data_IF_989024423431
#
_entry.id   IF_989024423431
#
_cell.length_a   1.000
_cell.length_b   1.000
_cell.length_c   1.000
_cell.angle_alpha   90.00
_cell.angle_beta   90.00
_cell.angle_gamma   90.00
#
_symmetry.space_group_name_H-M   'P 1'
#
loop_
_entity.id
_entity.type
_entity.pdbx_description
1 polymer ?
#
# COMPACT_ATOMS: atom_id res chain seq x y z
N UNK A 1 49.57 -18.56 34.38
CA UNK A 1 49.32 -19.57 34.30
C UNK A 1 48.27 -20.04 32.97
N UNK A 2 48.58 -19.90 31.65
CA UNK A 2 49.23 -20.49 31.06
C UNK A 2 48.59 -21.71 30.46
N UNK A 3 47.73 -21.76 29.42
CA UNK A 3 48.24 -23.15 28.08
C UNK A 3 47.12 -22.84 27.22
N UNK A 4 48.01 -22.56 26.02
CA UNK A 4 48.02 -22.67 24.74
C UNK A 4 47.57 -24.10 24.24
N UNK A 5 47.44 -24.00 22.58
CA UNK A 5 47.64 -24.59 21.07
C UNK A 5 45.95 -25.20 21.23
N UNK A 6 45.92 -25.16 19.57
CA UNK A 6 46.46 -25.76 18.67
C UNK A 6 45.55 -25.36 17.24
N UNK A 7 46.04 -25.23 16.05
CA UNK A 7 45.84 -25.09 14.92
C UNK A 7 45.92 -26.38 14.10
N UNK A 8 44.92 -26.53 13.11
CA UNK A 8 44.71 -27.31 12.01
C UNK A 8 44.60 -26.78 10.71
N UNK A 9 45.70 -27.20 10.20
CA UNK A 9 45.78 -26.65 8.81
C UNK A 9 45.81 -27.83 7.90
N UNK A 10 44.50 -27.85 6.84
CA UNK A 10 44.05 -29.22 6.33
C UNK A 10 44.56 -28.32 4.81
N UNK A 11 45.26 -29.37 4.28
CA UNK A 11 45.62 -28.78 2.83
C UNK A 11 45.80 -28.46 1.24
N UNK A 12 45.13 -28.09 0.82
CA UNK A 12 44.74 -28.05 -0.41
C UNK A 12 45.43 -29.07 -1.20
N UNK A 13 44.73 -29.93 -2.65
CA UNK A 13 44.90 -30.97 -3.80
C UNK A 13 44.44 -30.05 -5.15
N UNK A 14 46.01 -30.00 -5.76
CA UNK A 14 46.16 -29.84 -6.86
C UNK A 14 45.49 -30.83 -7.94
N UNK A 15 44.87 -30.77 -8.96
CA UNK A 15 44.69 -32.35 -9.92
C UNK A 15 44.60 -31.12 -11.56
N UNK A 16 45.75 -31.56 -11.96
CA UNK A 16 45.96 -30.76 -13.35
C UNK A 16 45.47 -31.59 -14.57
N UNK A 17 45.27 -30.37 -16.01
CA UNK A 17 44.58 -29.92 -17.19
C UNK A 17 45.89 -31.28 -17.85
N UNK A 18 44.81 -32.36 -18.78
CA UNK A 18 45.67 -32.53 -19.33
C UNK A 18 44.94 -32.13 -20.94
N UNK A 19 45.61 -31.72 -21.52
CA UNK A 19 45.45 -31.14 -23.55
C UNK A 19 45.77 -32.68 -23.94
N UNK A 20 45.03 -32.65 -24.91
CA UNK A 20 45.41 -33.62 -26.03
C UNK A 20 44.86 -33.25 -27.37
N UNK A 21 45.71 -32.80 -28.20
CA UNK A 21 45.78 -32.17 -29.67
C UNK A 21 45.32 -33.84 -30.66
N UNK A 22 44.69 -33.67 -31.64
CA UNK A 22 44.55 -34.62 -33.06
C UNK A 22 44.75 -33.75 -34.14
N UNK A 23 45.43 -33.69 -35.10
CA UNK A 23 45.35 -33.51 -36.46
C UNK A 23 45.12 -34.26 -37.27
N UNK A 24 44.50 -33.43 -38.35
CA UNK A 24 44.51 -34.28 -40.01
C UNK A 24 43.48 -35.21 -40.19
N UNK A 25 43.02 -34.42 -41.86
CA UNK A 25 42.13 -35.64 -42.12
C UNK A 25 41.40 -34.38 -43.62
N UNK A 26 42.08 -34.19 -44.56
CA UNK A 26 42.16 -33.47 -45.74
C UNK A 26 40.72 -35.01 -46.48
N UNK A 27 39.80 -34.61 -46.91
CA UNK A 27 39.07 -35.21 -48.21
C UNK A 27 38.00 -34.44 -49.06
N UNK A 28 38.35 -33.98 -50.23
CA UNK A 28 37.39 -33.29 -50.83
C UNK A 28 36.02 -34.24 -51.55
N UNK A 29 35.12 -33.96 -51.22
CA UNK A 29 34.47 -33.98 -53.06
C UNK A 29 32.69 -33.66 -52.66
N UNK A 30 32.18 -33.06 -53.77
CA UNK A 30 31.18 -32.93 -54.66
C UNK A 30 29.73 -32.44 -53.54
N UNK A 31 29.32 -31.06 -53.92
CA UNK A 31 27.71 -30.89 -54.28
C UNK A 31 26.66 -32.12 -53.61
N UNK A 32 25.91 -31.33 -53.08
CA UNK A 32 24.40 -31.58 -53.21
C UNK A 32 23.74 -30.70 -52.04
N UNK A 33 23.27 -29.66 -52.44
CA UNK A 33 22.04 -28.66 -52.12
C UNK A 33 20.55 -29.45 -51.72
N UNK A 34 20.87 -29.59 -50.63
CA UNK A 34 19.68 -29.46 -49.78
C UNK A 34 19.42 -28.64 -48.06
N UNK A 35 18.52 -27.76 -49.06
CA UNK A 35 18.43 -26.66 -47.87
C UNK A 35 17.07 -27.82 -46.72
N UNK A 36 17.50 -27.66 -45.64
CA UNK A 36 16.68 -27.49 -44.63
C UNK A 36 16.91 -26.82 -44.30
N UNK A 37 15.24 -26.20 -43.88
CA UNK A 37 14.90 -25.04 -43.00
C UNK A 37 14.60 -25.70 -41.92
N UNK A 38 15.32 -25.18 -41.09
CA UNK A 38 14.79 -25.20 -39.61
C UNK A 38 13.90 -24.47 -39.54
N UNK A 39 12.65 -25.08 -38.87
CA UNK A 39 11.18 -25.02 -38.38
C UNK A 39 11.96 -23.82 -37.09
N UNK A 40 11.78 -22.35 -37.15
CA UNK A 40 11.90 -22.04 -36.17
C UNK A 40 10.36 -22.30 -35.14
N UNK A 41 10.27 -23.01 -33.95
CA UNK A 41 9.20 -23.06 -32.87
C UNK A 41 8.31 -21.76 -33.24
N UNK A 42 7.35 -21.76 -33.37
CA UNK A 42 6.10 -20.61 -33.90
C UNK A 42 6.06 -20.38 -31.85
N UNK A 43 6.60 -19.43 -31.80
CA UNK A 43 5.97 -19.30 -30.57
C UNK A 43 4.73 -18.18 -31.06
N UNK A 44 3.49 -19.25 -30.15
CA UNK A 44 2.01 -18.93 -30.68
C UNK A 44 1.71 -17.76 -28.89
N UNK A 45 2.22 -15.63 -29.60
CA UNK A 45 1.73 -15.22 -28.71
C UNK A 45 0.44 -15.32 -28.55
N UNK A 46 0.38 -15.68 -27.02
CA UNK A 46 -1.38 -15.85 -26.74
C UNK A 46 -1.57 -14.74 -26.25
N UNK A 47 -2.37 -13.38 -27.37
CA UNK A 47 -2.92 -12.38 -27.36
C UNK A 47 -3.69 -12.81 -26.19
N UNK A 48 -3.29 -12.16 -24.78
CA UNK A 48 -4.05 -11.67 -23.67
C UNK A 48 -5.42 -10.98 -24.24
N UNK A 49 -6.43 -11.65 -24.54
CA UNK A 49 -8.12 -10.84 -24.94
C UNK A 49 -8.14 -10.07 -23.61
N UNK A 50 -7.72 -8.80 -24.05
CA UNK A 50 -8.68 -8.14 -23.03
C UNK A 50 -9.62 -7.91 -22.53
N UNK A 51 -9.90 -8.27 -21.44
CA UNK A 51 -11.41 -7.78 -20.23
C UNK A 51 -12.65 -7.21 -21.03
N UNK A 52 -13.71 -7.54 -21.30
CA UNK A 52 -14.69 -6.09 -21.81
C UNK A 52 -14.55 -5.47 -19.95
N UNK A 53 -15.76 -4.79 -20.25
CA UNK A 53 -15.98 -3.94 -18.73
C UNK A 53 -16.77 -4.54 -18.16
N UNK A 54 -17.55 -5.07 -18.87
CA UNK A 54 -18.62 -5.67 -17.88
C UNK A 54 -18.11 -7.17 -17.15
N UNK A 55 -16.94 -7.75 -17.67
CA UNK A 55 -15.88 -8.85 -16.92
C UNK A 55 -14.75 -7.88 -16.27
N UNK A 56 -14.78 -7.09 -16.65
CA UNK A 56 -14.18 -6.40 -15.02
C UNK A 56 -14.98 -6.06 -13.65
N UNK A 57 -15.92 -5.37 -13.93
CA UNK A 57 -16.99 -5.07 -12.78
C UNK A 57 -17.04 -6.31 -12.18
N UNK A 58 -17.63 -7.83 -13.11
CA UNK A 58 -18.26 -8.76 -12.60
C UNK A 58 -17.04 -9.33 -11.33
N UNK A 59 -15.95 -9.43 -12.42
CA UNK A 59 -14.74 -9.45 -11.36
C UNK A 59 -14.39 -8.97 -10.47
N UNK A 60 -14.93 -7.60 -9.86
CA UNK A 60 -14.79 -6.82 -8.95
C UNK A 60 -15.48 -7.33 -7.91
N UNK A 61 -16.95 -7.57 -8.06
CA UNK A 61 -17.67 -7.78 -7.25
C UNK A 61 -17.24 -9.35 -6.53
N UNK A 62 -17.25 -10.53 -7.76
CA UNK A 62 -16.87 -11.74 -7.05
C UNK A 62 -15.47 -11.31 -6.27
N UNK A 63 -14.26 -10.85 -6.70
CA UNK A 63 -12.88 -11.12 -5.97
C UNK A 63 -13.33 -10.08 -4.76
N UNK A 64 -14.09 -8.79 -4.58
CA UNK A 64 -14.30 -7.90 -3.31
C UNK A 64 -15.28 -8.98 -2.11
N UNK A 65 -16.47 -9.77 -2.59
CA UNK A 65 -16.76 -10.30 -2.27
C UNK A 65 -16.35 -11.62 -1.03
N UNK A 66 -15.79 -12.58 -1.95
CA UNK A 66 -14.57 -13.16 -1.56
C UNK A 66 -13.56 -13.02 -0.73
N UNK A 67 -13.03 -12.21 -1.09
CA UNK A 67 -12.09 -11.31 -0.23
C UNK A 67 -12.54 -11.11 1.53
N UNK A 68 -13.90 -9.90 1.64
CA UNK A 68 -14.15 -9.63 2.12
C UNK A 68 -14.43 -10.85 3.71
N UNK A 69 -15.56 -11.67 2.74
CA UNK A 69 -15.66 -12.93 3.51
C UNK A 69 -15.02 -13.71 4.24
N UNK A 70 -13.85 -14.30 3.53
CA UNK A 70 -12.48 -14.57 4.38
C UNK A 70 -12.39 -13.80 5.21
N UNK A 71 -11.77 -12.98 5.06
CA UNK A 71 -11.05 -11.65 5.96
C UNK A 71 -12.08 -11.47 7.32
N UNK A 72 -13.54 -11.44 7.11
CA UNK A 72 -14.11 -11.74 8.33
C UNK A 72 -13.77 -12.81 9.05
N UNK A 73 -14.04 -14.24 8.39
CA UNK A 73 -14.00 -15.33 8.79
C UNK A 73 -12.95 -15.75 9.38
N UNK A 74 -11.90 -14.74 8.90
CA UNK A 74 -10.18 -14.94 10.02
C UNK A 74 -10.31 -14.33 10.99
N UNK A 75 -11.11 -13.65 11.32
CA UNK A 75 -10.63 -12.42 12.80
C UNK A 75 -11.16 -13.35 13.75
N UNK A 76 -10.29 -13.39 14.98
CA UNK A 76 -10.18 -14.34 15.99
C UNK A 76 -9.23 -15.27 15.90
N UNK A 77 -8.76 -15.49 14.25
CA UNK A 77 -7.75 -16.93 14.26
C UNK A 77 -7.24 -16.22 12.52
N UNK A 78 -5.52 -15.00 13.30
CA UNK A 78 -5.29 -14.45 12.71
C UNK A 78 -3.64 -15.23 12.42
N UNK A 79 -3.37 -16.74 12.30
CA UNK A 79 -2.65 -17.36 12.39
C UNK A 79 -1.79 -17.76 11.01
N UNK A 80 -2.39 -17.24 9.76
CA UNK A 80 -2.14 -17.04 8.67
C UNK A 80 -0.84 -15.88 8.93
N UNK A 81 -0.59 -15.04 9.96
CA UNK A 81 0.30 -13.72 9.73
C UNK A 81 1.49 -14.27 10.86
N UNK A 82 2.23 -14.47 10.55
CA UNK A 82 3.51 -14.98 11.62
C UNK A 82 3.73 -14.49 13.13
N UNK A 83 3.76 -14.91 13.75
CA UNK A 83 3.78 -14.64 15.19
C UNK A 83 4.63 -13.38 15.15
N UNK A 84 5.40 -12.94 14.85
CA UNK A 84 6.09 -11.99 15.16
C UNK A 84 5.22 -10.14 14.64
N UNK A 85 4.35 -10.81 13.81
CA UNK A 85 3.19 -9.72 13.03
C UNK A 85 1.77 -10.12 13.36
N UNK A 86 1.88 -10.76 14.34
CA UNK A 86 0.91 -10.95 15.12
C UNK A 86 -0.16 -10.16 15.98
N UNK A 87 0.75 -9.94 17.42
CA UNK A 87 0.09 -9.54 18.10
C UNK A 87 -0.53 -7.65 17.92
N UNK A 88 0.00 -7.01 16.54
CA UNK A 88 -0.80 -5.78 16.38
C UNK A 88 -1.78 -6.12 15.33
N UNK A 89 -1.23 -7.14 14.74
CA UNK A 89 -3.08 -7.49 13.79
C UNK A 89 -4.08 -7.49 14.57
N UNK A 90 -4.31 -8.24 15.58
CA UNK A 90 -5.25 -8.90 16.36
C UNK A 90 -6.06 -8.05 17.44
N UNK A 91 -5.06 -6.12 17.53
CA UNK A 91 -6.05 -5.21 18.19
C UNK A 91 -6.89 -4.48 17.33
N UNK A 92 -8.78 -4.61 17.30
CA UNK A 92 -9.53 -4.38 16.21
C UNK A 92 -9.41 -2.93 16.00
N UNK A 93 -8.77 -1.83 17.00
CA UNK A 93 -9.04 -0.86 16.90
C UNK A 93 -7.39 -0.18 15.73
N UNK A 94 -6.61 -1.22 16.08
CA UNK A 94 -5.15 -0.56 15.52
C UNK A 94 -5.47 -0.17 13.89
N UNK A 95 -4.24 0.49 13.85
CA UNK A 95 -4.19 0.65 12.01
C UNK A 95 -4.66 -0.11 11.08
N UNK A 96 -3.97 -1.11 11.62
CA UNK A 96 -4.04 -2.99 10.80
C UNK A 96 -5.38 -3.10 10.18
N UNK A 97 -6.15 -3.40 11.32
CA UNK A 97 -7.50 -3.63 10.94
C UNK A 97 -8.21 -2.83 10.88
N UNK A 98 -7.88 -1.17 11.19
CA UNK A 98 -8.55 0.36 10.65
C UNK A 98 -8.44 0.45 8.76
N UNK A 99 -6.90 0.05 8.16
CA UNK A 99 -7.26 0.15 7.14
C UNK A 99 -7.73 -1.25 6.55
N UNK A 100 -8.12 -2.27 6.77
CA UNK A 100 -9.18 -3.51 6.31
C UNK A 100 -10.62 -2.78 6.56
N UNK A 101 -10.86 -2.29 7.39
CA UNK A 101 -12.29 -1.56 7.85
C UNK A 101 -12.22 -0.16 6.46
N UNK A 102 -11.36 0.62 6.49
CA UNK A 102 -11.33 1.38 5.68
C UNK A 102 -11.95 0.68 4.11
N UNK A 103 -11.23 -0.46 3.79
CA UNK A 103 -11.41 -0.69 2.08
C UNK A 103 -12.95 -1.59 2.59
N UNK A 104 -12.97 -1.77 3.36
CA UNK A 104 -14.48 -2.64 3.36
C UNK A 104 -15.68 -1.38 3.69
N UNK A 105 -15.40 -0.61 4.23
CA UNK A 105 -16.31 0.50 4.03
C UNK A 105 -17.07 1.02 2.89
N UNK A 106 -15.49 1.25 2.62
CA UNK A 106 -15.41 1.86 0.62
C UNK A 106 -16.32 0.73 -0.44
N UNK A 107 -16.15 -0.29 -0.12
CA UNK A 107 -16.65 -1.46 -0.55
C UNK A 107 -18.54 -1.72 -0.33
N UNK A 108 -18.58 -1.19 0.60
CA UNK A 108 -19.65 -1.48 1.47
C UNK A 108 -21.18 -0.18 0.69
N UNK A 109 -20.18 1.14 0.25
CA UNK A 109 -20.65 2.00 0.04
C UNK A 109 -21.10 1.49 -1.85
N UNK A 110 -20.42 0.83 -2.59
CA UNK A 110 -21.07 0.12 -3.85
C UNK A 110 -21.92 -1.56 -3.45
N UNK A 111 -21.57 -2.34 -2.76
CA UNK A 111 -22.01 -3.62 -2.51
C UNK A 111 -22.96 -3.41 -1.33
N UNK A 112 -24.11 -3.39 -0.98
CA UNK A 112 -24.75 -3.24 0.09
C UNK A 112 -24.97 -4.22 0.76
N UNK A 113 -23.90 -5.27 1.37
CA UNK A 113 -24.18 -6.52 1.93
C UNK A 113 -24.08 -6.61 3.68
N UNK A 114 -25.77 -6.49 3.95
CA UNK A 114 -26.29 -6.55 5.58
C UNK A 114 -25.28 -7.46 6.59
N UNK A 115 -24.97 -8.24 6.27
CA UNK A 115 -24.13 -8.83 7.04
C UNK A 115 -22.71 -8.42 7.28
N UNK A 116 -21.90 -8.24 6.22
CA UNK A 116 -20.30 -7.37 6.14
C UNK A 116 -21.17 -5.85 6.94
N UNK A 117 -21.92 -5.50 6.75
CA UNK A 117 -22.15 -4.10 7.32
C UNK A 117 -22.59 -4.21 9.02
N UNK A 118 -23.26 -5.35 9.42
CA UNK A 118 -23.55 -5.84 10.91
C UNK A 118 -22.63 -6.14 11.91
N UNK A 119 -21.35 -6.75 10.65
CA UNK A 119 -20.00 -7.17 11.11
C UNK A 119 -19.38 -6.26 11.65
N UNK A 120 -19.42 -4.73 10.64
CA UNK A 120 -18.47 -3.84 11.23
C UNK A 120 -19.36 -2.52 12.03
N UNK A 121 -20.78 -2.77 12.31
CA UNK A 121 -21.28 -2.12 13.19
C UNK A 121 -21.07 -2.93 14.50
N UNK A 122 -21.59 -3.60 15.01
CA UNK A 122 -21.10 -4.97 15.89
C UNK A 122 -19.77 -4.29 16.34
N UNK A 123 -18.68 -4.83 15.74
CA UNK A 123 -17.36 -4.63 16.40
C UNK A 123 -16.91 -3.25 16.67
N UNK A 124 -17.56 -2.14 16.03
CA UNK A 124 -17.54 -0.53 16.79
C UNK A 124 -18.26 -0.66 18.24
N UNK A 125 -19.70 -1.02 18.36
CA UNK A 125 -19.91 -1.27 19.25
C UNK A 125 -19.19 -2.09 20.32
N UNK A 126 -19.09 -2.93 20.34
CA UNK A 126 -18.27 -3.79 21.09
C UNK A 126 -16.69 -2.79 21.62
N UNK A 127 -16.15 -2.52 21.08
CA UNK A 127 -15.21 -0.61 20.88
C UNK A 127 -16.15 0.62 21.44
N UNK A 128 -17.12 0.43 22.48
CA UNK A 128 -17.99 1.48 22.58
C UNK A 128 -17.60 2.97 21.66
N UNK A 129 -17.02 2.56 19.97
CA UNK A 129 -16.38 3.74 19.15
C UNK A 129 -15.19 4.15 19.26
N UNK A 130 -14.45 3.60 20.26
CA UNK A 130 -13.33 3.89 20.93
C UNK A 130 -11.45 3.81 20.43
N UNK A 131 -11.19 5.16 20.35
CA UNK A 131 -10.01 5.09 19.22
C UNK A 131 -8.70 4.23 20.39
N UNK A 132 -7.57 4.06 20.10
CA UNK A 132 -6.60 3.49 20.25
C UNK A 132 -5.43 4.79 21.16
N UNK A 133 -5.89 5.27 22.47
CA UNK A 133 -5.23 6.08 22.97
C UNK A 133 -3.73 6.19 23.57
N UNK A 134 -3.53 4.74 22.77
CA UNK A 134 -1.78 5.03 23.71
C UNK A 134 -0.85 5.93 23.26
N UNK A 135 -1.39 6.14 21.86
CA UNK A 135 -0.58 7.64 21.32
C UNK A 135 -1.37 8.85 20.80
N UNK A 136 -1.84 9.39 22.05
CA UNK A 136 -3.08 10.23 21.22
C UNK A 136 -3.16 10.96 20.01
N UNK A 137 -1.74 11.75 19.92
CA UNK A 137 -1.06 12.87 18.49
C UNK A 137 -1.16 11.67 16.97
N UNK A 138 -0.53 10.07 17.76
CA UNK A 138 -0.17 9.60 16.56
C UNK A 138 -1.32 9.13 15.17
N UNK A 139 -1.27 9.28 13.90
CA UNK A 139 -1.98 9.30 12.98
C UNK A 139 -2.83 7.85 12.84
N UNK A 140 -2.01 6.85 13.03
CA UNK A 140 -2.48 5.20 13.17
C UNK A 140 -3.46 5.40 14.56
N UNK A 141 -3.64 5.63 15.25
CA UNK A 141 -4.57 5.80 16.41
C UNK A 141 -5.65 6.15 16.01
N UNK A 142 -6.04 7.28 14.99
CA UNK A 142 -7.08 8.09 14.60
C UNK A 142 -7.48 7.11 12.97
N UNK A 143 -6.43 6.25 12.29
CA UNK A 143 -7.08 5.39 11.48
C UNK A 143 -9.06 4.88 11.52
N UNK A 144 -8.95 4.17 12.86
CA UNK A 144 -10.28 3.82 12.71
C UNK A 144 -11.49 4.65 13.01
N UNK A 145 -11.25 5.80 13.37
CA UNK A 145 -12.20 6.80 13.47
C UNK A 145 -12.70 6.85 12.06
N UNK A 146 -12.38 6.67 11.15
CA UNK A 146 -12.88 6.63 9.87
C UNK A 146 -13.90 6.11 9.72
N UNK A 147 -14.10 4.77 10.02
CA UNK A 147 -14.82 3.70 10.46
C UNK A 147 -16.40 4.04 11.14
N UNK A 148 -16.05 4.75 12.39
CA UNK A 148 -16.80 5.28 13.21
C UNK A 148 -17.50 6.21 12.59
N UNK A 149 -16.76 7.23 12.10
CA UNK A 149 -17.42 8.57 11.42
C UNK A 149 -18.84 7.45 9.95
N UNK A 150 -17.89 6.81 9.22
CA UNK A 150 -19.09 6.16 7.72
C UNK A 150 -20.43 5.68 9.05
N UNK A 151 -20.34 5.08 10.26
CA UNK A 151 -21.45 4.65 10.40
C UNK A 151 -22.04 5.63 11.36
N UNK A 152 -21.91 6.62 11.65
CA UNK A 152 -22.69 7.44 11.82
C UNK A 152 -23.67 8.40 10.35
N UNK A 153 -22.74 8.52 9.39
CA UNK A 153 -23.16 8.53 7.92
C UNK A 153 -24.64 7.88 7.67
N UNK A 154 -24.01 6.30 7.48
CA UNK A 154 -24.84 5.14 7.08
C UNK A 154 -26.27 5.17 8.10
N UNK A 155 -26.16 5.42 9.44
CA UNK A 155 -27.24 5.27 10.26
C UNK A 155 -27.92 6.21 11.27
N UNK A 156 -27.16 7.55 11.14
CA UNK A 156 -27.40 8.92 11.63
C UNK A 156 -27.15 8.73 13.47
N UNK A 157 -26.79 7.76 13.74
CA UNK A 157 -26.04 7.53 14.95
C UNK A 157 -24.72 8.77 15.51
N UNK A 158 -24.84 9.22 16.02
CA UNK A 158 -24.07 10.68 16.63
C UNK A 158 -22.91 9.97 17.82
N UNK A 159 -23.30 8.40 18.53
CA UNK A 159 -22.67 8.26 19.44
C UNK A 159 -21.58 7.48 18.95
N UNK A 160 -21.69 7.27 17.71
CA UNK A 160 -20.23 6.87 16.66
C UNK A 160 -19.52 7.56 16.57
N UNK A 161 -19.29 9.09 16.06
CA UNK A 161 -18.52 9.63 16.66
C UNK A 161 -17.47 10.59 17.53
N UNK A 162 -18.60 10.74 18.29
CA UNK A 162 -18.35 11.40 19.88
C UNK A 162 -17.28 10.78 20.45
N UNK A 163 -16.83 9.88 20.67
CA UNK A 163 -15.47 9.36 21.00
C UNK A 163 -14.21 10.01 20.42
N UNK A 164 -14.03 10.22 18.96
CA UNK A 164 -13.21 10.94 18.05
C UNK A 164 -13.50 11.99 17.95
N UNK A 165 -14.31 12.67 18.24
CA UNK A 165 -14.70 14.30 18.83
C UNK A 165 -14.25 14.91 20.19
N UNK A 166 -14.15 14.31 20.70
CA UNK A 166 -13.60 14.12 22.54
C UNK A 166 -12.32 14.35 21.66
N UNK A 167 -11.85 13.33 21.69
CA UNK A 167 -10.28 13.19 21.76
C UNK A 167 -9.53 14.30 20.94
N UNK A 168 -9.95 14.43 19.37
CA UNK A 168 -9.83 16.02 18.57
C UNK A 168 -9.86 17.74 18.95
N UNK A 169 -10.75 17.36 19.84
CA UNK A 169 -10.89 18.75 20.77
C UNK A 169 -10.06 18.89 21.62
N UNK A 170 -9.55 17.86 22.18
CA UNK A 170 -8.71 17.64 22.96
C UNK A 170 -7.02 18.08 22.25
N UNK A 171 -6.69 17.46 21.68
CA UNK A 171 -5.48 17.44 20.62
C UNK A 171 -5.62 19.34 19.94
N UNK A 172 -6.91 19.92 19.61
CA UNK A 172 -6.40 21.01 19.28
C UNK A 172 -6.31 22.27 20.13
N UNK A 173 -7.12 21.69 21.41
CA UNK A 173 -6.78 22.52 22.69
C UNK A 173 -5.10 22.32 23.16
N UNK A 174 -4.08 21.29 22.80
CA UNK A 174 -2.74 20.92 23.22
C UNK A 174 -2.20 20.62 21.68
N UNK A 175 -2.34 21.53 20.65
CA UNK A 175 -1.18 21.11 19.64
C UNK A 175 0.16 20.82 20.12
N UNK A 176 0.72 20.28 19.28
CA UNK A 176 2.19 19.76 19.11
C UNK A 176 3.21 20.76 19.20
N UNK A 177 4.35 21.19 19.43
CA UNK A 177 4.64 22.32 18.68
C UNK A 177 6.43 21.37 18.60
N UNK A 178 6.26 21.13 17.57
CA UNK A 178 7.74 20.18 16.89
C UNK A 178 8.03 19.76 15.56
N UNK A 179 8.79 19.88 15.19
CA UNK A 179 9.28 20.04 13.75
C UNK A 179 9.04 18.59 12.77
N UNK A 180 9.42 18.49 11.44
CA UNK A 180 8.88 17.29 10.81
C UNK A 180 10.20 16.19 10.68
N UNK A 181 11.07 16.90 11.36
CA UNK A 181 12.36 15.96 10.89
C UNK A 181 12.45 14.53 11.95
N UNK A 182 12.23 13.23 11.10
CA UNK A 182 12.35 12.06 11.93
C UNK A 182 13.48 12.22 12.64
N UNK A 183 14.05 11.88 13.93
CA UNK A 183 15.06 11.49 14.89
C UNK A 183 15.00 9.75 14.67
N UNK A 184 15.91 9.56 14.58
CA UNK A 184 16.84 8.14 14.69
C UNK A 184 16.21 7.64 15.87
N UNK A 185 15.60 6.82 16.64
CA UNK A 185 15.36 6.17 17.38
C UNK A 185 16.15 5.26 18.62
N UNK A 186 17.00 4.71 17.42
CA UNK A 186 18.52 4.42 18.51
C UNK A 186 19.12 5.27 19.34
N UNK A 187 19.32 6.23 18.71
CA UNK A 187 20.11 7.29 19.32
C UNK A 187 19.39 7.97 20.82
N UNK A 188 17.93 8.23 20.32
CA UNK A 188 17.01 8.79 21.61
C UNK A 188 16.83 7.62 22.55
N UNK A 189 17.08 6.53 22.60
CA UNK A 189 16.95 5.04 23.84
C UNK A 189 15.51 4.85 24.41
N UNK A 190 14.14 5.75 23.59
CA UNK A 190 13.32 5.34 24.23
C UNK A 190 11.53 5.26 23.18
N UNK A 191 11.44 4.39 23.35
CA UNK A 191 9.75 4.37 22.37
C UNK A 191 8.81 5.18 22.81
N UNK A 192 8.94 6.20 23.59
CA UNK A 192 8.05 7.23 24.18
C UNK A 192 7.87 7.79 23.36
N UNK A 193 6.35 8.16 22.85
CA UNK A 193 5.63 8.72 21.74
C UNK A 193 5.03 10.10 22.54
N UNK A 194 5.72 10.51 23.93
CA UNK A 194 5.35 11.50 24.07
C UNK A 194 6.31 12.47 24.81
N UNK A 195 7.81 12.24 23.47
CA UNK A 195 8.61 13.12 23.49
C UNK A 195 8.35 14.89 23.18
N UNK A 196 9.09 15.55 23.96
CA UNK A 196 9.02 16.85 23.10
C UNK A 196 10.27 16.39 22.18
N UNK A 197 10.10 17.19 20.76
CA UNK A 197 10.71 16.35 19.78
C UNK A 197 10.45 15.21 18.85
N UNK A 198 9.59 14.53 19.19
CA UNK A 198 8.94 13.79 18.12
C UNK A 198 8.11 14.18 17.44
N UNK A 199 8.39 13.80 16.07
CA UNK A 199 7.80 14.49 15.39
C UNK A 199 6.41 14.21 14.58
N UNK A 200 6.38 12.70 15.04
CA UNK A 200 5.07 11.68 14.57
C UNK A 200 4.03 12.01 15.72
N UNK A 201 4.16 13.57 16.22
CA UNK A 201 3.05 14.14 16.80
C UNK A 201 2.25 15.00 15.58
N UNK A 202 2.96 15.41 14.71
CA UNK A 202 2.58 16.07 13.73
C UNK A 202 2.58 15.35 12.31
N UNK A 203 2.21 13.38 12.63
CA UNK A 203 2.20 13.21 11.08
C UNK A 203 3.35 12.71 10.16
N UNK A 204 4.73 13.02 10.67
CA UNK A 204 5.70 13.14 10.40
C UNK A 204 6.53 12.11 9.04
N UNK A 205 5.49 11.08 8.48
CA UNK A 205 5.88 10.22 6.91
C UNK A 205 4.62 9.79 6.73
N UNK A 206 5.01 9.60 5.50
CA UNK A 206 4.02 8.81 4.39
C UNK A 206 2.84 8.54 4.88
N UNK A 207 2.83 7.37 5.36
CA UNK A 207 1.47 6.84 6.01
C UNK A 207 0.64 7.54 6.81
N UNK A 208 1.22 8.25 7.76
CA UNK A 208 0.65 9.17 8.20
C UNK A 208 -0.59 9.91 7.81
N UNK A 209 -0.43 10.07 6.35
CA UNK A 209 -1.34 11.29 5.84
C UNK A 209 -2.22 10.20 4.76
N UNK A 210 -2.28 8.94 4.97
CA UNK A 210 -3.35 7.95 4.87
C UNK A 210 -4.24 7.64 6.25
N UNK A 211 -3.35 7.59 7.49
CA UNK A 211 -4.21 6.89 8.88
C UNK A 211 -5.26 7.90 9.01
N UNK A 212 -4.74 9.61 9.26
CA UNK A 212 -4.95 10.74 10.40
C UNK A 212 -6.44 11.40 9.35
N UNK A 213 -5.88 12.42 8.11
CA UNK A 213 -6.46 13.62 7.98
C UNK A 213 -7.59 13.02 7.53
N UNK A 214 -8.36 12.02 6.87
CA UNK A 214 -9.56 11.78 6.74
C UNK A 214 -10.63 11.82 7.44
N UNK A 215 -9.81 10.90 9.17
CA UNK A 215 -11.16 11.38 9.77
C UNK A 215 -11.41 12.25 10.55
N UNK A 216 -10.32 13.42 10.26
CA UNK A 216 -10.69 14.51 10.48
C UNK A 216 -11.45 15.26 9.96
N UNK A 217 -11.23 15.38 8.58
CA UNK A 217 -12.42 15.71 7.62
C UNK A 217 -13.78 15.44 7.72
N UNK A 218 -13.66 13.28 7.75
CA UNK A 218 -15.28 13.26 7.94
C UNK A 218 -15.58 13.91 9.08
N UNK A 219 -15.07 14.12 10.17
CA UNK A 219 -15.86 14.37 11.75
C UNK A 219 -15.87 16.14 11.33
N UNK A 220 -15.47 16.44 10.77
CA UNK A 220 -15.70 18.28 9.75
C UNK A 220 -17.28 18.26 9.40
N UNK A 221 -17.63 17.24 8.31
CA UNK A 221 -18.58 17.10 7.68
C UNK A 221 -19.59 16.36 8.81
N UNK A 222 -19.63 15.23 9.35
CA UNK A 222 -20.85 15.41 10.15
C UNK A 222 -21.16 15.93 11.41
N UNK A 223 -19.91 16.78 12.02
CA UNK A 223 -20.22 17.90 12.80
C UNK A 223 -20.92 19.21 12.28
N UNK A 224 -20.07 19.77 10.91
CA UNK A 224 -20.64 21.05 10.46
C UNK A 224 -19.52 21.98 10.99
N UNK A 225 -18.37 21.43 11.85
CA UNK A 225 -17.82 22.17 12.50
C UNK A 225 -16.06 22.63 11.22
N UNK A 226 -15.42 23.68 11.19
CA UNK A 226 -14.41 23.29 9.67
C UNK A 226 -13.29 23.33 10.36
N UNK A 227 -13.18 23.66 11.74
CA UNK A 227 -12.05 23.79 12.84
C UNK A 227 -10.77 22.26 12.81
N UNK A 228 -12.01 21.18 12.54
CA UNK A 228 -11.52 19.73 13.03
C UNK A 228 -10.50 19.28 10.97
N UNK A 229 -11.35 20.04 9.82
CA UNK A 229 -10.00 19.68 8.68
C UNK A 229 -9.53 20.99 8.28
N UNK A 230 -9.22 22.23 8.93
CA UNK A 230 -8.73 22.97 9.09
C UNK A 230 -7.37 23.13 9.63
N UNK A 231 -7.21 22.10 10.27
CA UNK A 231 -6.12 21.46 11.07
C UNK A 231 -5.59 20.18 10.14
N UNK A 232 -5.94 19.29 9.89
CA UNK A 232 -5.40 18.50 9.22
C UNK A 232 -5.27 18.56 8.11
N UNK A 233 -6.06 19.40 7.17
CA UNK A 233 -5.03 20.18 6.33
C UNK A 233 -4.16 20.79 6.10
N UNK A 234 -4.03 21.60 7.08
CA UNK A 234 -2.09 22.05 7.62
C UNK A 234 -1.42 21.43 7.98
N UNK A 235 -2.07 19.65 8.69
CA UNK A 235 -0.69 19.09 8.95
C UNK A 235 -0.07 18.23 7.73
N UNK A 236 -1.86 17.91 7.19
CA UNK A 236 -1.86 17.19 5.45
C UNK A 236 -0.36 17.80 4.43
N UNK A 237 -0.42 18.87 4.40
CA UNK A 237 0.72 20.02 3.60
C UNK A 237 1.39 19.96 3.87
N UNK A 238 2.12 20.03 5.25
CA UNK A 238 3.03 20.28 6.06
C UNK A 238 4.00 19.54 5.94
N UNK A 239 3.17 17.85 6.06
CA UNK A 239 4.18 17.05 5.91
C UNK A 239 3.91 16.40 3.89
N UNK A 240 3.05 16.71 3.26
CA UNK A 240 3.26 16.17 2.02
C UNK A 240 4.37 17.06 1.18
N UNK A 241 4.42 18.61 1.66
CA UNK A 241 5.72 19.46 0.98
C UNK A 241 6.66 19.31 1.68
N UNK A 242 6.90 18.33 2.97
CA UNK A 242 8.03 18.39 3.55
C UNK A 242 8.86 16.62 2.56
N UNK A 243 7.73 15.95 2.45
CA UNK A 243 8.34 14.60 1.81
C UNK A 243 8.48 14.32 0.53
N UNK A 244 7.23 15.29 -0.41
CA UNK A 244 7.19 15.20 -1.56
C UNK A 244 8.86 15.70 -2.41
N UNK A 245 8.98 14.65 -3.25
CA UNK A 245 9.96 15.41 -4.35
C UNK A 245 9.23 15.52 -5.65
N UNK A 246 9.03 16.61 -6.28
CA UNK A 246 8.99 17.57 -7.30
C UNK A 246 9.48 16.97 -8.48
N UNK A 247 11.09 16.09 -8.02
CA UNK A 247 11.75 15.82 -9.28
C UNK A 247 11.49 14.42 -10.07
N UNK A 248 11.14 13.69 -8.76
CA UNK A 248 10.75 12.42 -9.00
C UNK A 248 8.95 11.88 -8.89
N UNK A 249 8.54 12.85 -8.58
CA UNK A 249 6.88 12.65 -8.41
C UNK A 249 6.63 11.67 -6.85
N UNK A 250 7.39 11.69 -6.28
CA UNK A 250 7.29 10.25 -5.48
C UNK A 250 7.47 11.02 -4.12
N UNK A 251 6.81 10.05 -2.86
CA UNK A 251 7.01 10.65 -1.87
C UNK A 251 8.21 9.67 -1.24
N UNK A 252 8.98 9.90 -0.03
CA UNK A 252 9.90 9.86 0.65
C UNK A 252 8.98 9.50 1.94
N UNK A 253 10.01 8.21 2.72
CA UNK A 253 8.92 7.58 3.36
C UNK A 253 8.59 8.63 5.01
N UNK A 254 9.81 8.87 5.16
CA UNK A 254 10.29 9.95 6.36
C UNK A 254 11.38 10.88 5.73
N UNK A 255 12.22 12.30 6.72
CA UNK A 255 13.25 12.55 6.18
C UNK A 255 14.46 12.08 6.39
N UNK A 256 14.75 11.03 6.92
CA UNK A 256 15.78 9.77 7.12
C UNK A 256 15.94 9.27 5.74
N UNK A 257 15.12 8.78 4.22
CA UNK A 257 15.36 8.95 3.27
C UNK A 257 15.96 9.61 2.17
N UNK A 258 15.59 10.93 2.67
CA UNK A 258 16.30 12.24 1.55
C UNK A 258 17.32 11.58 1.12
N UNK A 259 18.48 11.27 1.89
CA UNK A 259 19.98 11.14 1.55
C UNK A 259 20.00 9.52 1.01
N UNK A 260 19.03 8.58 1.22
CA UNK A 260 18.99 6.99 1.22
C UNK A 260 19.22 6.48 -0.15
N UNK A 261 20.06 6.03 -0.42
CA UNK A 261 20.14 5.48 -2.00
C UNK A 261 19.99 3.64 -2.12
N UNK A 262 19.47 3.47 -2.86
CA UNK A 262 19.28 1.39 -3.25
C UNK A 262 20.29 1.17 -3.66
N UNK A 263 20.59 -0.26 -3.57
CA UNK A 263 21.60 -0.65 -4.45
C UNK A 263 22.07 -0.66 -6.18
N UNK A 264 21.22 0.03 -6.78
CA UNK A 264 21.53 0.78 -8.34
C UNK A 264 21.74 2.47 -8.01
N UNK A 265 21.70 2.55 -7.06
CA UNK A 265 22.07 4.16 -7.04
C UNK A 265 21.42 5.09 -6.70
N UNK A 266 19.79 4.93 -7.33
CA UNK A 266 18.73 5.39 -6.98
C UNK A 266 18.24 5.71 -5.74
N UNK A 267 17.05 6.73 -5.20
CA UNK A 267 17.08 7.30 -4.39
C UNK A 267 15.71 5.57 -4.12
N UNK A 268 15.58 5.81 -2.08
CA UNK A 268 14.53 4.94 -2.04
C UNK A 268 13.36 5.64 -1.86
N UNK A 269 12.46 5.05 -3.02
CA UNK A 269 10.93 5.07 -2.56
C UNK A 269 10.33 3.93 -2.52
N UNK A 270 9.51 3.94 -1.48
CA UNK A 270 9.08 2.99 -0.96
C UNK A 270 7.68 2.56 -1.89
N UNK A 271 7.10 1.14 -2.47
CA UNK A 271 6.22 1.21 -2.99
C UNK A 271 4.66 1.71 -2.32
N UNK A 272 4.57 0.66 -0.97
CA UNK A 272 3.44 1.04 -0.15
C UNK A 272 3.39 2.41 0.24
N UNK A 273 4.64 2.73 0.83
CA UNK A 273 4.44 4.44 1.30
C UNK A 273 3.72 5.41 0.41
N UNK A 274 4.35 5.24 -0.79
CA UNK A 274 3.75 5.96 -2.07
C UNK A 274 2.14 5.64 -2.28
N UNK A 275 1.89 4.31 -1.98
CA UNK A 275 0.33 3.72 -2.15
C UNK A 275 -0.29 4.29 -1.40
N UNK A 276 0.11 4.68 0.10
CA UNK A 276 -0.65 4.73 1.21
C UNK A 276 -1.13 6.41 0.80
N UNK A 277 0.00 7.45 0.73
CA UNK A 277 -0.69 8.78 0.22
C UNK A 277 -1.47 8.68 -0.91
N UNK A 278 -1.05 8.10 -1.99
CA UNK A 278 -1.29 8.14 -3.30
C UNK A 278 -3.40 7.78 -3.42
N UNK A 279 -3.37 6.41 -2.37
CA UNK A 279 -4.97 6.49 -1.98
C UNK A 279 -5.61 7.29 -1.18
N UNK A 280 -4.98 8.21 -0.25
CA UNK A 280 -5.38 8.97 0.60
C UNK A 280 -5.72 10.02 -0.36
N UNK A 281 -5.44 10.45 -1.18
CA UNK A 281 -5.82 11.93 -2.18
C UNK A 281 -7.43 11.72 -1.95
N UNK A 282 -7.77 10.76 -3.38
CA UNK A 282 -8.96 10.32 -3.68
C UNK A 282 -10.28 10.00 -2.30
N UNK A 283 -9.51 9.99 -2.00
CA UNK A 283 -10.14 9.12 -0.32
C UNK A 283 -10.96 10.64 0.43
N UNK A 284 -9.80 11.65 0.60
CA UNK A 284 -10.19 13.48 1.00
C UNK A 284 -10.44 13.47 -0.51
N UNK A 285 -10.87 13.51 -1.78
CA UNK A 285 -11.44 14.34 -2.47
C UNK A 285 -13.06 13.94 -2.75
N UNK A 286 -13.22 12.82 -2.17
CA UNK A 286 -14.48 12.36 -2.46
C UNK A 286 -14.85 12.54 -1.28
N UNK A 287 -14.89 12.77 -0.03
CA UNK A 287 -15.27 13.74 1.12
C UNK A 287 -15.15 15.05 1.38
N UNK A 288 -14.53 15.77 0.34
CA UNK A 288 -14.27 17.25 0.46
C UNK A 288 -14.91 17.90 -0.73
N UNK A 289 -16.09 18.79 0.05
CA UNK A 289 -16.95 19.44 -0.65
C UNK A 289 -16.59 20.20 -2.30
N UNK A 290 -17.52 19.97 -3.24
CA UNK A 290 -16.73 20.69 -4.40
C UNK A 290 -17.11 21.77 -3.84
N UNK A 291 -15.86 22.85 -4.88
CA UNK A 291 -15.71 24.17 -4.25
C UNK A 291 -14.92 24.71 -3.30
N UNK A 292 -14.47 23.55 -2.30
CA UNK A 292 -13.31 23.99 -1.19
C UNK A 292 -12.39 24.24 -1.57
N UNK A 293 -11.58 25.42 -1.08
CA UNK A 293 -10.25 26.28 -1.97
C UNK A 293 -9.17 25.39 -1.73
N UNK A 294 -9.07 24.27 -0.65
CA UNK A 294 -7.69 22.99 -0.93
C UNK A 294 -7.74 22.01 -2.46
N UNK A 295 -8.87 22.15 -2.75
CA UNK A 295 -9.39 21.23 -3.63
C UNK A 295 -8.44 21.06 -4.54
N UNK A 296 -8.48 22.21 -5.44
CA UNK A 296 -7.71 22.17 -6.40
C UNK A 296 -5.98 21.70 -6.31
N UNK A 297 -5.65 21.64 -4.99
CA UNK A 297 -4.10 21.76 -4.70
C UNK A 297 -4.10 20.46 -4.36
N UNK A 298 -5.08 19.21 -3.92
CA UNK A 298 -5.53 17.81 -4.37
C UNK A 298 -5.07 16.99 -5.18
N UNK A 299 -5.93 17.65 -6.40
CA UNK A 299 -5.79 17.37 -7.71
C UNK A 299 -4.79 17.57 -8.10
N UNK A 300 -3.82 19.06 -7.97
CA UNK A 300 -2.60 18.85 -8.86
C UNK A 300 -1.49 17.87 -7.87
N UNK A 301 -1.45 18.05 -6.89
CA UNK A 301 -0.66 16.67 -5.99
C UNK A 301 -0.71 15.00 -6.51
N UNK A 302 -2.29 15.11 -6.51
CA UNK A 302 -2.54 13.85 -7.14
C UNK A 302 -2.33 13.26 -8.44
N UNK A 303 -2.39 14.49 -9.25
CA UNK A 303 -1.19 14.69 -11.07
C UNK A 303 0.23 13.92 -10.94
N UNK A 304 0.65 15.31 -10.05
CA UNK A 304 2.10 14.72 -10.35
C UNK A 304 2.57 13.20 -9.74
N UNK A 305 1.67 12.92 -8.57
CA UNK A 305 2.15 11.44 -8.24
C UNK A 305 1.92 10.17 -9.73
N UNK A 306 0.41 10.85 -9.70
CA UNK A 306 -0.51 9.73 -10.76
C UNK A 306 0.92 9.36 -11.77
N UNK A 307 1.09 10.70 -12.60
CA UNK A 307 2.22 10.52 -13.61
C UNK A 307 3.50 10.08 -13.21
N UNK A 308 3.93 9.78 -12.23
CA UNK A 308 5.26 9.06 -12.13
C UNK A 308 4.82 7.86 -11.63
N UNK A 309 3.97 7.20 -11.24
CA UNK A 309 3.19 6.01 -10.88
C UNK A 309 3.06 5.14 -12.14
N UNK A 310 2.27 6.13 -13.09
CA UNK A 310 1.90 5.32 -14.20
C UNK A 310 3.24 4.96 -15.15
N UNK A 311 4.37 5.30 -14.94
CA UNK A 311 5.68 4.58 -15.37
C UNK A 311 6.46 3.81 -14.76
N UNK A 312 5.74 3.98 -13.65
CA UNK A 312 6.87 2.61 -12.36
C UNK A 312 5.77 1.23 -12.48
N UNK A 313 4.99 1.02 -13.26
CA UNK A 313 4.11 -0.80 -13.40
C UNK A 313 5.07 -1.54 -14.18
N UNK A 314 5.26 -2.77 -13.18
CA UNK A 314 6.05 -3.80 -13.79
C UNK A 314 5.42 -4.35 -14.95
N UNK A 315 6.05 -5.30 -15.71
CA UNK A 315 5.57 -6.18 -16.80
C UNK A 315 4.50 -7.06 -16.66
N UNK A 316 4.60 -7.35 -15.47
CA UNK A 316 3.50 -8.45 -14.51
C UNK A 316 2.33 -7.18 -14.22
N UNK A 317 2.67 -6.49 -14.10
CA UNK A 317 1.16 -5.24 -13.46
C UNK A 317 1.44 -4.81 -12.14
N UNK A 318 2.22 -5.05 -11.31
CA UNK A 318 2.55 -4.61 -10.23
C UNK A 318 3.31 -3.37 -9.93
N UNK A 319 2.99 -2.90 -8.77
CA UNK A 319 4.57 -1.88 -8.55
C UNK A 319 5.06 -2.04 -7.45
N UNK A 320 6.80 -2.41 -8.20
CA UNK A 320 7.77 -2.63 -7.26
C UNK A 320 7.73 -2.14 -5.50
N UNK A 321 8.12 -2.76 -4.32
CA UNK A 321 8.18 -2.11 -3.47
C UNK A 321 9.27 -1.35 -3.34
N UNK A 322 10.18 -1.14 -4.09
CA UNK A 322 10.93 -0.49 -4.31
C UNK A 322 11.25 0.41 -6.10
N UNK A 323 10.34 1.39 -5.65
CA UNK A 323 9.76 2.08 -6.96
C UNK A 323 11.03 2.10 -7.90
N UNK A 324 12.06 2.73 -7.59
CA UNK A 324 13.37 3.09 -8.39
C UNK A 324 13.99 2.17 -8.76
N UNK A 325 14.26 0.71 -7.94
CA UNK A 325 14.87 -0.01 -7.70
C UNK A 325 14.18 -1.52 -7.85
N UNK A 326 13.36 -1.65 -9.29
CA UNK A 326 12.56 -3.17 -9.17
C UNK A 326 13.35 -4.24 -9.08
N UNK A 327 14.58 -4.39 -9.15
CA UNK A 327 15.12 -5.97 -8.95
C UNK A 327 15.89 -5.53 -7.17
N UNK A 328 15.51 -4.98 -6.34
CA UNK A 328 15.85 -4.84 -4.90
C UNK A 328 14.91 -6.28 -4.36
N UNK A 329 13.42 -5.67 -4.79
CA UNK A 329 12.57 -6.80 -4.70
C UNK A 329 12.19 -7.32 -5.42
N UNK A 330 11.98 -8.63 -6.11
CA UNK A 330 11.74 -8.63 -7.34
C UNK A 330 10.45 -9.70 -7.55
N UNK A 331 9.66 -10.18 -6.46
CA UNK A 331 8.66 -10.04 -5.88
C UNK A 331 7.35 -9.39 -6.16
N UNK A 332 6.36 -10.09 -6.27
CA UNK A 332 5.36 -9.06 -6.27
C UNK A 332 5.08 -8.44 -4.68
N UNK A 333 4.30 -6.72 -4.83
CA UNK A 333 4.01 -6.76 -3.56
C UNK A 333 2.29 -5.85 -3.51
N UNK A 334 1.50 -6.64 -3.52
CA UNK A 334 -0.12 -6.73 -3.44
C UNK A 334 -0.55 -5.00 -2.57
N UNK A 335 -0.27 -4.97 -1.84
CA UNK A 335 -0.66 -3.83 -0.45
C UNK A 335 -0.07 -2.30 -1.64
N UNK A 336 1.10 -2.04 -1.77
CA UNK A 336 1.26 -1.25 -2.57
C UNK A 336 0.70 -0.86 -3.96
N UNK A 337 0.63 -2.15 -4.64
CA UNK A 337 0.15 -2.37 -6.16
C UNK A 337 -1.55 -2.03 -6.10
N UNK A 338 -2.10 -2.37 -4.50
CA UNK A 338 -3.23 -2.17 -4.39
C UNK A 338 -4.10 -1.04 -4.38
N UNK A 339 -3.51 -0.35 -3.12
CA UNK A 339 -3.53 1.38 -2.94
C UNK A 339 -3.35 2.17 -4.63
N UNK A 340 -2.34 2.02 -5.23
CA UNK A 340 -1.92 2.49 -6.63
C UNK A 340 -3.07 2.21 -7.70
N UNK A 341 -3.37 0.87 -8.10
CA UNK A 341 -4.32 0.91 -8.66
C UNK A 341 -5.58 1.40 -7.84
N UNK A 342 -5.85 1.35 -6.96
CA UNK A 342 -7.31 2.11 -6.86
C UNK A 342 -7.30 3.54 -6.58
N UNK A 343 -5.83 4.16 -6.76
CA UNK A 343 -6.19 5.62 -6.74
C UNK A 343 -6.11 5.77 -8.53
N UNK A 344 -5.43 5.29 -9.55
CA UNK A 344 -5.35 5.10 -10.65
C UNK A 344 -6.97 5.20 -11.34
N UNK A 345 -7.23 3.77 -11.12
CA UNK A 345 -8.87 3.55 -11.40
C UNK A 345 -9.87 4.78 -10.55
N UNK A 346 -9.44 5.40 -9.80
CA UNK A 346 -10.59 6.75 -9.00
C UNK A 346 -10.46 7.65 -10.54
N UNK A 347 -8.97 8.24 -10.40
CA UNK A 347 -8.83 9.14 -11.56
C UNK A 347 -9.31 8.76 -12.93
N UNK A 348 -9.13 7.68 -13.56
CA UNK A 348 -10.27 7.34 -14.99
C UNK A 348 -11.72 7.44 -14.60
N UNK A 349 -11.95 7.19 -13.57
CA UNK A 349 -13.45 7.40 -13.40
C UNK A 349 -13.71 8.52 -13.05
N UNK A 350 -13.19 9.30 -12.54
CA UNK A 350 -13.56 11.14 -12.69
C UNK A 350 -13.41 11.60 -13.88
N UNK A 351 -12.73 10.95 -14.82
CA UNK A 351 -12.24 12.07 -16.08
C UNK A 351 -11.23 12.71 -15.73
N UNK A 352 -10.35 12.27 -14.80
CA UNK A 352 -8.73 13.13 -14.32
C UNK A 352 -7.62 12.72 -15.36
N UNK A 353 -7.39 11.20 -15.47
CA UNK A 353 -6.80 10.52 -16.67
C UNK A 353 -7.48 10.11 -17.61
N UNK A 354 -7.10 10.80 -18.82
CA UNK A 354 -8.26 10.66 -19.82
C UNK A 354 -7.46 9.78 -20.88
N UNK A 355 -6.43 9.37 -20.82
CA UNK A 355 -6.00 8.03 -21.91
C UNK A 355 -5.54 7.12 -22.01
N UNK A 356 -5.50 6.57 -22.91
CA UNK A 356 -6.11 5.19 -23.01
C UNK A 356 -4.91 4.34 -22.21
N UNK A 357 -3.89 5.01 -21.97
CA UNK A 357 -2.48 3.94 -21.44
C UNK A 357 -3.15 4.28 -19.49
N UNK A 358 -3.33 4.63 -19.45
CA UNK A 358 -3.82 4.76 -17.68
C UNK A 358 -4.97 3.83 -17.59
N UNK A 359 -5.58 3.53 -18.92
CA UNK A 359 -7.08 2.70 -18.48
C UNK A 359 -6.29 1.24 -18.43
N UNK A 360 -5.25 0.72 -19.49
CA UNK A 360 -4.68 -0.42 -19.95
C UNK A 360 -3.97 -0.81 -18.70
N UNK A 361 -2.86 0.42 -17.82
CA UNK A 361 -2.14 0.10 -16.65
C UNK A 361 -3.00 -0.46 -15.66
N UNK A 362 -4.65 0.28 -15.83
CA UNK A 362 -5.15 0.01 -14.11
C UNK A 362 -5.64 -1.40 -14.55
N UNK A 363 -6.02 -1.78 -15.91
CA UNK A 363 -6.97 -2.98 -15.70
C UNK A 363 -5.72 -4.04 -15.78
N UNK A 364 -4.45 -3.59 -16.18
CA UNK A 364 -2.92 -4.70 -15.79
C UNK A 364 -3.09 -4.51 -14.48
N UNK A 365 -3.05 -3.40 -13.96
CA UNK A 365 -2.99 -3.54 -12.36
C UNK A 365 -3.87 -4.68 -11.66
N UNK A 366 -5.47 -4.85 -11.95
CA UNK A 366 -6.43 -4.98 -11.87
C UNK A 366 -6.00 -6.35 -11.66
N UNK A 367 -5.77 -7.04 -12.70
CA UNK A 367 -5.86 -8.44 -13.27
C UNK A 367 -4.28 -8.78 -11.88
N UNK A 368 -3.53 -8.50 -12.14
CA UNK A 368 -2.40 -8.75 -10.97
C UNK A 368 -2.76 -9.02 -9.61
N UNK A 369 -3.57 -8.01 -9.14
CA UNK A 369 -4.38 -8.14 -8.49
C UNK A 369 -5.29 -9.22 -8.00
N UNK A 370 -5.87 -9.77 -9.34
CA UNK A 370 -6.95 -10.96 -9.06
C UNK A 370 -5.94 -12.49 -9.00
N UNK A 371 -4.81 -12.04 -9.80
CA UNK A 371 -3.70 -13.26 -9.57
C UNK A 371 -3.16 -13.67 -8.55
N UNK A 372 -3.20 -13.20 -7.23
CA UNK A 372 -2.41 -12.71 -6.37
C UNK A 372 -3.40 -13.37 -5.28
N UNK A 373 -5.20 -13.42 -5.48
CA UNK A 373 -6.15 -13.81 -4.43
C UNK A 373 -5.87 -15.38 -4.48
N UNK A 374 -5.90 -15.93 -3.14
CA UNK A 374 -5.44 -17.55 -3.31
C UNK A 374 -7.24 -18.11 -3.53
N UNK A 375 -7.00 -19.28 -3.73
CA UNK A 375 -8.23 -19.86 -4.11
C UNK A 375 -9.23 -20.20 -2.90
N UNK A 376 -8.68 -19.88 -1.91
CA UNK A 376 -9.27 -19.74 -0.20
C UNK A 376 -9.97 -18.17 -0.13
N UNK A 377 -9.76 -17.34 -1.15
CA UNK A 377 -9.68 -15.79 -0.83
C UNK A 377 -9.03 -14.86 0.30
N UNK A 378 -7.82 -15.81 0.56
CA UNK A 378 -6.61 -15.13 1.32
C UNK A 378 -6.18 -14.18 -0.10
N UNK A 379 -5.40 -12.81 0.03
CA UNK A 379 -4.63 -11.91 -0.23
C UNK A 379 -3.29 -11.95 -0.33
N UNK A 380 -2.52 -12.63 -0.98
CA UNK A 380 -0.99 -13.19 -0.96
C UNK A 380 -0.08 -11.89 -1.25
N UNK A 381 1.18 -12.53 -0.92
CA UNK A 381 2.33 -11.02 -1.87
C UNK A 381 2.20 -9.84 -0.85
N UNK A 382 1.53 -10.00 0.36
CA UNK A 382 1.62 -8.92 1.01
C UNK A 382 2.67 -8.51 2.39
N UNK A 383 3.63 -7.28 1.35
CA UNK A 383 4.73 -7.04 2.53
C UNK A 383 4.30 -6.84 4.26
N UNK A 384 4.97 -7.81 4.72
CA UNK A 384 4.47 -7.50 6.19
C UNK A 384 4.80 -5.69 6.61
N UNK A 385 4.57 -5.28 8.03
CA UNK A 385 4.12 -4.56 8.83
C UNK A 385 6.19 -3.80 8.69
N UNK A 386 6.14 -2.89 8.03
CA UNK A 386 7.81 -2.33 7.49
C UNK A 386 7.77 -0.53 7.12
N UNK A 387 8.99 -0.01 7.17
CA UNK A 387 8.91 1.27 6.89
C UNK A 387 10.05 1.42 5.74
N UNK A 388 10.19 0.25 4.75
CA UNK A 388 11.22 0.34 3.52
C UNK A 388 10.85 -0.85 2.80
N UNK A 389 11.23 -0.90 1.02
CA UNK A 389 11.29 -2.53 0.42
C UNK A 389 11.99 -3.40 1.50
N UNK A 390 11.16 -4.23 1.53
CA UNK A 390 11.45 -5.42 2.30
C UNK A 390 10.91 -7.15 1.08
N UNK A 391 11.69 -7.71 1.48
CA UNK A 391 11.36 -9.31 0.46
C UNK A 391 9.86 -9.76 0.83
N UNK A 392 9.19 -9.92 -0.11
CA UNK A 392 7.82 -10.76 -0.10
C UNK A 392 7.79 -12.13 -0.68
N UNK A 393 6.97 -13.19 0.27
CA UNK A 393 6.92 -14.43 -0.05
C UNK A 393 5.50 -14.47 -0.33
N UNK A 394 5.33 -16.04 -1.29
CA UNK A 394 3.74 -15.57 -1.88
C UNK A 394 2.40 -15.62 -0.63
N UNK A 395 2.77 -16.35 0.43
CA UNK A 395 2.12 -16.84 1.64
C UNK A 395 2.02 -15.50 2.72
N UNK A 396 2.72 -14.43 2.29
CA UNK A 396 2.93 -13.36 3.15
C UNK A 396 1.61 -12.78 2.74
N UNK A 397 0.96 -12.13 4.28
CA UNK A 397 -0.59 -11.68 3.83
C UNK A 397 -1.33 -10.49 4.98
N UNK A 398 -1.40 -9.35 4.75
CA UNK A 398 -1.60 -8.69 6.08
C UNK A 398 -3.55 -7.81 5.70
N UNK A 399 -4.28 -7.78 6.87
CA UNK A 399 -5.30 -6.79 6.59
C UNK A 399 -5.19 -5.75 5.68
N UNK A 400 -4.42 -4.94 5.95
CA UNK A 400 -4.07 -3.66 4.95
C UNK A 400 -4.17 -3.88 3.53
N UNK A 401 -3.79 -5.22 3.18
CA UNK A 401 -3.41 -5.93 1.91
C UNK A 401 -4.87 -6.06 1.23
N UNK A 402 -5.74 -6.65 1.97
CA UNK A 402 -6.85 -6.84 1.39
C UNK A 402 -7.68 -5.57 1.80
N UNK A 403 -7.40 -4.59 2.74
CA UNK A 403 -7.85 -3.15 2.56
C UNK A 403 -7.74 -2.74 1.18
N UNK A 404 -6.39 -2.90 1.09
CA UNK A 404 -6.29 -2.05 -0.40
C UNK A 404 -6.73 -2.80 -1.62
N UNK A 405 -6.86 -3.90 -1.75
CA UNK A 405 -8.12 -4.55 -2.76
C UNK A 405 -9.25 -4.30 -2.51
N UNK A 406 -9.89 -4.59 -1.78
CA UNK A 406 -11.39 -3.45 -1.44
C UNK A 406 -11.25 -2.58 -2.06
N UNK A 407 -10.32 -1.49 -1.56
CA UNK A 407 -10.60 -0.33 -2.28
C UNK A 407 -10.47 -0.24 -4.07
N UNK A 408 -9.11 -0.85 -4.07
CA UNK A 408 -9.32 -1.10 -5.98
C UNK A 408 -10.39 -1.72 -6.51
N UNK A 409 -11.08 -2.83 -5.95
CA UNK A 409 -12.23 -3.21 -6.79
C UNK A 409 -13.45 -2.56 -6.39
N UNK A 410 -13.54 -1.49 -5.48
CA UNK A 410 -14.61 -0.64 -5.39
C UNK A 410 -14.71 0.20 -6.47
N UNK A 411 -13.87 0.78 -7.05
CA UNK A 411 -13.25 1.70 -8.42
C UNK A 411 -13.81 1.02 -9.66
N UNK A 412 -13.06 -0.45 -9.71
CA UNK A 412 -13.75 -1.19 -10.77
C UNK A 412 -14.71 -1.78 -10.76
N UNK A 413 -15.34 -2.11 -9.89
CA UNK A 413 -17.09 -2.27 -9.98
C UNK A 413 -17.70 -1.05 -10.77
N UNK A 414 -17.01 -0.23 -11.02
CA UNK A 414 -17.50 1.37 -11.53
C UNK A 414 -17.35 1.57 -12.70
N UNK A 415 -16.23 0.54 -13.67
CA UNK A 415 -15.26 0.57 -14.55
C UNK A 415 -16.18 1.11 -16.11
N UNK A 416 -15.30 1.71 -17.00
CA UNK A 416 -15.68 2.56 -18.29
C UNK A 416 -15.56 2.64 -19.04
#
# INVERSE_FOLDING_TARGET
MGTMMLKKLTKIAVIPLAVGAVLTGCGQSSDTTTSNEVAKPAYQEQQSQSMTVSEIRDSAFNIANKIADWQVAQFGNLHYIPESHRAKSEKPNFWIQASFYIGLTKWLEVEKDPELFNYVENMSKDLDYGLLLERPYHADDHAIGQTYIWLTEQTGNEDAYKPTQEHFDWILANKPNVGLEMLDRTASGSGNFHHEGNCQLRWCWADALYMAPRTWLKLSNVTGDPKYFEYADSEFWATADYLFSDEYGLFFRDSRYFEMKSDNGEPVFWGRGNGWVFASIPLILDDLPEGHPSRERYIELYKKNAAALLKLQTPEGYWPASLMDPNKVKTPEVSGSGFITYGLAWGVNNGILTDNNSKEIVEKGWKALKDAIGEDGRVNWVQHVGKSPDPVKKTDSQLYGTGAVLLAASEMAKWQ
#
